data_IF_900307860548
#
_entry.id   IF_900307860548
#
_cell.length_a   1.000
_cell.length_b   1.000
_cell.length_c   1.000
_cell.angle_alpha   90.00
_cell.angle_beta   90.00
_cell.angle_gamma   90.00
#
_symmetry.space_group_name_H-M   'P 1'
#
loop_
_entity.id
_entity.type
_entity.pdbx_description
1 polymer ?
#
# COMPACT_ATOMS: atom_id res chain seq x y z
N UNK A 1 12.03 -30.41 -1.65
CA UNK A 1 11.32 -29.15 -3.09
C UNK A 1 11.56 -30.09 -4.27
N UNK A 2 11.65 -31.77 -4.54
CA UNK A 2 11.19 -32.00 -5.75
C UNK A 2 9.57 -32.96 -5.50
N UNK A 3 9.70 -33.03 -4.51
CA UNK A 3 8.10 -33.82 -4.31
C UNK A 3 6.77 -32.66 -3.73
N UNK A 4 6.99 -31.47 -3.97
CA UNK A 4 6.35 -30.16 -3.70
C UNK A 4 5.97 -29.65 -5.40
N UNK A 5 6.95 -29.74 -5.91
CA UNK A 5 7.03 -29.30 -7.90
C UNK A 5 5.91 -30.45 -8.23
N UNK A 6 5.93 -31.70 -7.75
CA UNK A 6 4.79 -33.15 -8.59
C UNK A 6 3.58 -32.88 -7.59
N UNK A 7 3.34 -31.87 -6.69
CA UNK A 7 1.56 -31.83 -6.26
C UNK A 7 1.41 -30.41 -6.57
N UNK A 8 2.24 -29.89 -6.87
CA UNK A 8 1.84 -28.28 -7.58
C UNK A 8 1.00 -28.64 -9.28
N UNK A 9 1.62 -29.48 -9.88
CA UNK A 9 1.26 -30.53 -11.44
C UNK A 9 0.04 -30.85 -11.58
N UNK A 10 -0.41 -31.41 -10.11
CA UNK A 10 -1.60 -32.18 -10.10
C UNK A 10 -2.99 -30.84 -9.97
N UNK A 11 -2.66 -30.24 -9.33
CA UNK A 11 -3.79 -28.77 -8.91
C UNK A 11 -5.08 -28.30 -10.19
N UNK A 12 -3.72 -28.37 -11.61
CA UNK A 12 -4.51 -27.86 -12.89
C UNK A 12 -5.70 -29.12 -13.35
N UNK A 13 -5.18 -30.64 -12.99
CA UNK A 13 -6.13 -31.43 -14.08
C UNK A 13 -6.96 -31.70 -13.29
N UNK A 14 -7.89 -31.19 -12.09
CA UNK A 14 -9.23 -31.52 -10.83
C UNK A 14 -10.13 -30.30 -11.65
N UNK A 15 -9.48 -29.03 -11.58
CA UNK A 15 -10.38 -28.02 -11.85
C UNK A 15 -11.10 -28.24 -13.54
N UNK A 16 -9.80 -28.29 -14.25
CA UNK A 16 -9.92 -28.35 -15.09
C UNK A 16 -10.63 -29.41 -16.29
N UNK A 17 -10.74 -30.21 -15.69
CA UNK A 17 -11.94 -31.69 -16.32
C UNK A 17 -13.44 -31.08 -16.47
N UNK A 18 -13.74 -30.09 -15.43
CA UNK A 18 -14.80 -29.25 -15.62
C UNK A 18 -15.08 -27.95 -16.33
N UNK A 19 -14.07 -27.66 -16.97
CA UNK A 19 -13.70 -26.51 -17.82
C UNK A 19 -13.24 -26.70 -19.04
N UNK A 20 -12.20 -27.55 -18.85
CA UNK A 20 -11.29 -27.80 -20.53
C UNK A 20 -12.23 -28.02 -22.01
N UNK A 21 -13.23 -29.02 -21.34
CA UNK A 21 -14.43 -28.85 -22.40
C UNK A 21 -14.67 -26.79 -23.51
N UNK A 22 -14.59 -26.38 -23.36
CA UNK A 22 -14.33 -25.16 -23.61
C UNK A 22 -13.54 -24.36 -24.51
N UNK A 23 -12.15 -24.29 -22.88
CA UNK A 23 -11.31 -23.51 -23.01
C UNK A 23 -9.96 -24.15 -23.93
N UNK A 24 -9.81 -25.28 -23.75
CA UNK A 24 -9.09 -25.88 -24.43
C UNK A 24 -8.72 -26.21 -26.39
N UNK A 25 -10.39 -26.32 -26.59
CA UNK A 25 -11.10 -25.81 -27.87
C UNK A 25 -10.08 -24.63 -28.59
N UNK A 26 -10.24 -23.45 -27.73
CA UNK A 26 -10.02 -21.98 -27.89
C UNK A 26 -8.51 -21.67 -27.95
N UNK A 27 -7.47 -22.58 -27.29
CA UNK A 27 -6.26 -22.71 -27.25
C UNK A 27 -5.44 -23.16 -28.13
N UNK A 28 -5.92 -24.45 -28.26
CA UNK A 28 -5.77 -25.28 -29.52
C UNK A 28 -5.85 -24.32 -31.25
N UNK A 29 -7.81 -23.59 -30.83
CA UNK A 29 -7.56 -22.77 -32.21
C UNK A 29 -6.33 -21.73 -32.43
N UNK A 30 -5.96 -20.76 -31.02
CA UNK A 30 -4.88 -20.16 -31.31
C UNK A 30 -3.64 -19.91 -31.45
N UNK A 31 -3.20 -21.44 -30.93
CA UNK A 31 -1.78 -21.77 -31.35
C UNK A 31 -1.36 -22.79 -32.23
N UNK A 32 -1.97 -23.48 -33.53
CA UNK A 32 -1.41 -23.85 -34.66
C UNK A 32 -0.94 -25.62 -34.24
N UNK A 33 -1.20 -25.57 -33.15
CA UNK A 33 -0.64 -27.26 -33.13
C UNK A 33 -1.47 -28.42 -32.73
N UNK A 34 -1.70 -28.84 -34.62
CA UNK A 34 -2.66 -30.32 -34.90
C UNK A 34 -1.30 -31.40 -34.64
N UNK A 35 -1.80 -32.23 -33.82
CA UNK A 35 -1.96 -33.92 -34.21
C UNK A 35 -2.49 -34.50 -33.21
N UNK A 36 -3.60 -35.36 -32.79
CA UNK A 36 -4.71 -35.08 -32.15
C UNK A 36 -4.37 -36.99 -31.54
N UNK A 37 -3.74 -37.71 -31.42
CA UNK A 37 -3.99 -39.38 -31.21
C UNK A 37 -3.05 -39.81 -29.72
N UNK A 38 -1.95 -39.45 -29.55
CA UNK A 38 -1.21 -39.92 -28.23
C UNK A 38 -1.36 -39.84 -27.62
N UNK A 39 -2.14 -37.89 -27.24
CA UNK A 39 -2.05 -37.66 -25.48
C UNK A 39 -2.85 -37.93 -25.15
N UNK A 40 -4.18 -38.23 -25.94
CA UNK A 40 -5.24 -39.49 -25.23
C UNK A 40 -5.37 -40.80 -25.12
N UNK A 41 -4.67 -41.36 -25.56
CA UNK A 41 -4.05 -43.08 -25.07
C UNK A 41 -2.85 -42.47 -24.11
N UNK A 42 -2.19 -41.70 -24.19
CA UNK A 42 -1.63 -41.23 -22.42
C UNK A 42 -2.08 -41.25 -21.13
N UNK A 43 -3.59 -40.57 -21.43
CA UNK A 43 -4.25 -40.30 -20.09
C UNK A 43 -5.06 -41.53 -19.81
N UNK A 44 -5.55 -42.02 -20.94
CA UNK A 44 -6.28 -43.81 -20.30
C UNK A 44 -5.87 -44.82 -19.54
N UNK A 45 -4.28 -44.81 -19.73
CA UNK A 45 -3.61 -45.56 -19.05
C UNK A 45 -2.88 -45.75 -17.92
N UNK A 46 -3.33 -44.01 -17.33
CA UNK A 46 -2.88 -43.35 -16.00
C UNK A 46 -4.00 -43.72 -14.74
N UNK A 47 -5.13 -43.44 -15.51
CA UNK A 47 -6.53 -43.49 -14.97
C UNK A 47 -7.26 -45.38 -14.38
N UNK A 48 -6.36 -46.34 -14.92
CA UNK A 48 -6.61 -47.42 -15.23
C UNK A 48 -5.69 -48.35 -13.72
N UNK A 49 -4.87 -47.49 -13.76
CA UNK A 49 -3.51 -48.57 -12.67
C UNK A 49 -3.31 -47.86 -11.02
N UNK A 50 -4.30 -47.65 -10.57
CA UNK A 50 -4.30 -46.77 -8.90
C UNK A 50 -5.63 -47.45 -8.51
N UNK A 51 -5.18 -48.54 -7.01
CA UNK A 51 -6.19 -49.13 -6.44
C UNK A 51 -6.96 -47.55 -5.93
N UNK A 52 -8.25 -47.31 -5.88
CA UNK A 52 -9.11 -45.91 -5.86
C UNK A 52 -8.79 -45.80 -3.93
N UNK A 53 -8.14 -46.33 -2.55
CA UNK A 53 -8.39 -46.51 -1.49
C UNK A 53 -6.73 -45.89 -1.66
N UNK A 54 -5.78 -46.30 -2.15
CA UNK A 54 -4.28 -45.58 -1.71
C UNK A 54 -4.07 -44.23 -2.45
N UNK A 55 -4.72 -43.60 -3.21
CA UNK A 55 -5.35 -42.30 -3.89
C UNK A 55 -6.11 -41.50 -3.14
N UNK A 56 -7.12 -41.67 -1.84
CA UNK A 56 -8.21 -41.53 -1.30
C UNK A 56 -7.07 -41.02 0.38
N UNK A 57 -6.40 -41.58 0.38
CA UNK A 57 -5.34 -41.22 1.84
C UNK A 57 -4.48 -40.47 1.71
N UNK A 58 -4.02 -40.75 0.18
CA UNK A 58 -2.54 -39.68 -0.49
C UNK A 58 -2.96 -38.26 -0.26
N UNK A 59 -4.43 -38.04 -0.69
CA UNK A 59 -4.72 -36.73 -1.13
C UNK A 59 -5.47 -36.68 0.23
N UNK A 60 -6.14 -37.12 1.34
CA UNK A 60 -6.17 -36.85 2.78
C UNK A 60 -5.22 -36.42 3.82
N UNK A 61 -4.27 -37.42 3.48
CA UNK A 61 -2.59 -36.14 3.93
C UNK A 61 -1.92 -35.10 3.08
N UNK A 62 -2.57 -34.61 1.97
CA UNK A 62 -1.62 -33.42 1.68
C UNK A 62 -2.55 -32.64 2.11
N UNK A 63 -4.27 -32.76 2.16
CA UNK A 63 -4.84 -31.60 2.53
C UNK A 63 -4.83 -31.15 3.79
N UNK A 64 -3.98 -32.00 4.92
CA UNK A 64 -3.96 -31.90 6.49
C UNK A 64 -2.50 -31.14 6.53
N UNK A 65 -1.88 -31.68 5.38
CA UNK A 65 -0.35 -31.02 5.40
C UNK A 65 -0.34 -29.44 4.86
N UNK A 66 -1.46 -29.30 3.81
CA UNK A 66 -1.74 -27.77 3.27
C UNK A 66 -2.37 -27.24 4.34
N UNK A 67 -3.64 -27.56 5.31
CA UNK A 67 -3.93 -27.03 6.37
C UNK A 67 -2.85 -26.66 7.15
N UNK A 68 -1.72 -27.36 7.65
CA UNK A 68 -0.92 -26.97 8.64
C UNK A 68 -0.23 -25.70 8.40
N UNK A 69 0.16 -25.51 6.82
CA UNK A 69 0.68 -25.01 6.45
C UNK A 69 -0.04 -23.15 6.31
N UNK A 70 -1.10 -23.59 6.46
CA UNK A 70 -2.23 -22.08 6.41
C UNK A 70 -2.29 -21.91 7.48
N UNK A 71 -2.35 -22.56 8.73
CA UNK A 71 -2.38 -22.11 10.13
C UNK A 71 -0.82 -21.95 10.59
N UNK A 72 0.19 -21.76 9.99
CA UNK A 72 1.53 -21.48 10.21
C UNK A 72 2.05 -20.48 9.42
N UNK A 73 1.36 -20.28 8.05
CA UNK A 73 1.58 -19.11 7.55
C UNK A 73 0.15 -17.97 8.06
N UNK A 74 -0.95 -18.37 8.33
CA UNK A 74 -1.72 -17.54 9.80
C UNK A 74 -0.78 -17.04 10.90
N UNK A 75 -0.47 -17.80 11.42
CA UNK A 75 0.47 -17.53 12.65
C UNK A 75 1.67 -16.70 12.60
N UNK A 76 2.24 -16.69 11.24
CA UNK A 76 3.32 -15.70 11.11
C UNK A 76 2.97 -14.39 10.43
N UNK A 77 1.41 -14.88 9.86
CA UNK A 77 1.19 -13.00 9.63
C UNK A 77 -0.02 -12.22 11.10
N UNK A 78 -0.11 -13.45 11.77
CA UNK A 78 -0.55 -12.69 12.95
C UNK A 78 0.93 -11.64 13.64
N UNK A 79 1.97 -11.79 13.45
CA UNK A 79 3.33 -11.39 13.73
C UNK A 79 3.69 -10.53 12.68
N UNK A 80 2.78 -9.81 11.68
CA UNK A 80 3.62 -9.22 10.75
C UNK A 80 3.38 -7.69 11.08
N UNK A 81 4.36 -6.56 11.05
CA UNK A 81 3.83 -5.62 11.17
C UNK A 81 2.57 -4.63 10.91
N UNK A 82 1.81 -4.04 11.64
CA UNK A 82 0.75 -3.25 11.30
C UNK A 82 0.69 -2.45 10.00
N UNK A 83 1.80 -1.96 9.64
CA UNK A 83 2.26 -1.12 9.19
C UNK A 83 2.09 -1.97 7.30
N UNK A 84 2.03 -3.35 7.42
CA UNK A 84 1.93 -4.22 6.32
C UNK A 84 0.56 -4.09 5.65
N UNK A 85 -0.55 -3.66 6.25
CA UNK A 85 -1.72 -3.70 6.00
C UNK A 85 -2.19 -2.39 5.29
N UNK A 86 -1.54 -1.42 5.58
CA UNK A 86 -2.05 0.26 4.76
C UNK A 86 -0.81 -0.42 3.85
N UNK A 87 0.05 -0.73 3.38
CA UNK A 87 0.94 -1.07 2.14
C UNK A 87 0.24 -1.77 1.30
N UNK A 88 -0.76 -2.70 1.51
CA UNK A 88 -1.33 -3.74 1.16
C UNK A 88 -2.28 -2.97 0.43
N UNK A 89 -3.16 -1.96 1.34
CA UNK A 89 -4.36 -1.19 0.97
C UNK A 89 -3.75 -0.22 -0.42
N UNK A 90 -2.96 0.67 -0.20
CA UNK A 90 -2.74 1.70 -1.04
C UNK A 90 -2.11 0.65 -2.29
N UNK A 91 -1.07 -0.47 -2.42
CA UNK A 91 -0.98 -1.24 -3.66
C UNK A 91 -2.03 -1.59 -4.56
N UNK A 92 -2.80 -1.88 -3.70
CA UNK A 92 -4.55 -2.30 -4.22
C UNK A 92 -4.89 -1.55 -4.95
N UNK A 93 -5.05 0.23 -4.14
CA UNK A 93 -5.57 0.95 -4.77
C UNK A 93 -5.21 1.86 -6.08
N UNK A 94 -4.02 1.49 -6.32
CA UNK A 94 -3.46 2.04 -7.57
C UNK A 94 -3.38 1.15 -8.75
N UNK A 95 -4.29 0.31 -8.42
CA UNK A 95 -4.98 -0.73 -9.77
C UNK A 95 -6.45 0.10 -9.87
N UNK A 96 -6.99 1.43 -9.42
CA UNK A 96 -8.30 2.50 -10.01
C UNK A 96 -7.89 3.37 -10.18
N UNK A 97 -8.49 3.83 -11.34
CA UNK A 97 -8.14 5.91 -12.02
C UNK A 97 -9.25 5.88 -10.86
N UNK A 98 -8.37 7.17 -10.82
CA UNK A 98 -8.66 8.46 -10.12
C UNK A 98 -9.41 9.46 -10.98
N UNK A 99 -9.29 9.17 -12.82
CA UNK A 99 -9.52 10.36 -13.23
C UNK A 99 -10.85 10.45 -13.44
N UNK A 100 -11.83 9.99 -13.68
CA UNK A 100 -13.18 10.45 -13.58
C UNK A 100 -13.86 10.79 -12.50
N UNK A 101 -13.48 10.55 -11.07
CA UNK A 101 -13.54 11.13 -9.94
C UNK A 101 -12.97 12.43 -9.73
N UNK A 102 -12.03 12.65 -9.70
CA UNK A 102 -11.42 13.99 -9.87
C UNK A 102 -12.42 15.00 -10.89
N UNK A 103 -12.58 14.61 -12.45
CA UNK A 103 -14.09 15.23 -13.07
C UNK A 103 -15.11 15.60 -12.57
N UNK A 104 -15.74 14.59 -11.93
CA UNK A 104 -16.81 14.51 -11.17
C UNK A 104 -16.57 15.33 -10.25
N UNK A 105 -15.88 15.38 -9.69
CA UNK A 105 -15.72 16.09 -7.84
C UNK A 105 -15.41 17.86 -8.56
N UNK A 106 -14.46 17.72 -9.54
CA UNK A 106 -14.38 19.25 -10.28
C UNK A 106 -15.94 19.97 -10.76
N UNK A 107 -16.15 19.26 -11.21
CA UNK A 107 -17.87 19.09 -12.06
C UNK A 107 -18.59 19.62 -10.55
N UNK A 108 -18.71 19.21 -9.35
CA UNK A 108 -19.55 19.44 -8.03
C UNK A 108 -18.68 20.83 -7.79
N UNK A 109 -18.22 21.29 -7.44
CA UNK A 109 -17.34 22.55 -6.86
C UNK A 109 -17.73 23.48 -7.87
N UNK A 110 -17.85 23.24 -9.65
CA UNK A 110 -18.20 24.41 -10.29
C UNK A 110 -19.68 24.57 -9.94
N UNK A 111 -20.55 23.57 -10.26
CA UNK A 111 -22.04 23.47 -9.93
C UNK A 111 -22.63 24.29 -8.14
N UNK A 112 -21.11 24.47 -7.29
CA UNK A 112 -21.58 24.80 -6.35
C UNK A 112 -20.61 25.73 -5.91
N UNK A 113 -20.97 26.95 -6.62
CA UNK A 113 -20.59 28.49 -6.71
C UNK A 113 -19.61 29.02 -5.53
N UNK A 114 -20.39 29.17 -4.45
CA UNK A 114 -20.16 28.78 -3.08
C UNK A 114 -19.66 27.35 -2.53
N UNK A 115 -18.85 27.38 -1.85
CA UNK A 115 -18.26 25.93 -1.59
C UNK A 115 -17.67 26.38 -0.26
N UNK A 116 -18.51 25.86 1.05
CA UNK A 116 -18.37 25.81 2.77
C UNK A 116 -17.75 24.61 3.04
N UNK A 117 -17.53 24.76 4.35
CA UNK A 117 -17.39 23.53 5.15
C UNK A 117 -17.95 22.58 5.50
N UNK A 118 -19.58 23.38 5.23
CA UNK A 118 -20.40 22.49 5.96
C UNK A 118 -20.96 21.62 4.71
N UNK A 119 -20.88 22.24 3.10
CA UNK A 119 -21.16 22.16 2.16
C UNK A 119 -19.93 20.38 1.71
N UNK A 120 -18.97 20.64 2.08
CA UNK A 120 -18.17 19.06 1.80
C UNK A 120 -18.25 18.18 3.25
N UNK A 121 -18.98 18.75 4.33
CA UNK A 121 -19.51 17.52 5.50
C UNK A 121 -20.56 16.90 5.00
N UNK A 122 -21.30 17.80 4.44
CA UNK A 122 -22.76 17.29 4.06
C UNK A 122 -22.01 16.05 2.74
N UNK A 123 -21.30 16.60 1.67
CA UNK A 123 -20.90 15.83 0.99
C UNK A 123 -19.70 14.06 0.98
N UNK A 124 -19.03 14.47 2.38
CA UNK A 124 -18.18 13.75 3.09
C UNK A 124 -19.28 12.64 3.76
N UNK A 125 -20.69 13.05 4.43
CA UNK A 125 -21.69 12.17 4.68
C UNK A 125 -22.27 11.37 3.60
N UNK A 126 -22.82 12.18 2.55
CA UNK A 126 -23.17 11.51 1.45
C UNK A 126 -22.29 10.52 0.51
N UNK A 127 -21.10 10.25 0.24
CA UNK A 127 -20.31 9.52 -0.45
C UNK A 127 -19.50 8.66 0.25
N UNK A 128 -19.60 8.42 1.85
CA UNK A 128 -19.68 7.74 2.70
C UNK A 128 -21.23 6.60 2.59
N UNK A 129 -22.29 7.03 2.75
CA UNK A 129 -23.48 6.32 2.90
C UNK A 129 -23.85 5.85 1.37
N UNK A 130 -23.74 6.36 0.60
CA UNK A 130 -23.67 5.85 -1.05
C UNK A 130 -22.56 4.47 -0.72
N UNK A 131 -21.50 4.68 -0.25
CA UNK A 131 -20.75 3.82 -0.16
C UNK A 131 -20.59 2.24 0.60
N UNK A 132 -21.12 2.82 1.95
CA UNK A 132 -21.99 2.11 2.63
C UNK A 132 -23.01 1.01 2.21
N UNK A 133 -24.42 1.68 1.30
CA UNK A 133 -25.08 1.15 0.37
C UNK A 133 -24.50 -0.10 -0.85
N UNK A 134 -23.21 0.15 -1.28
CA UNK A 134 -22.85 -0.86 -2.30
C UNK A 134 -22.47 -2.07 -1.36
N UNK A 135 -22.57 -2.67 0.16
CA UNK A 135 -21.97 -3.58 1.06
C UNK A 135 -20.73 -3.33 1.47
N UNK A 136 -19.66 -2.85 0.99
CA UNK A 136 -18.78 -2.30 1.57
C UNK A 136 -18.02 -3.28 3.04
N UNK A 137 -18.72 -2.49 3.81
CA UNK A 137 -18.67 -3.91 5.51
C UNK A 137 -19.33 -5.17 5.49
N UNK A 138 -19.64 -5.42 4.42
CA UNK A 138 -20.50 -6.97 4.11
C UNK A 138 -19.62 -7.70 5.32
N UNK A 139 -18.47 -7.96 5.36
CA UNK A 139 -17.20 -8.91 6.01
C UNK A 139 -16.90 -8.14 7.53
N UNK A 140 -17.36 -7.20 7.85
CA UNK A 140 -16.72 -6.47 8.94
C UNK A 140 -17.35 -7.21 9.84
N UNK A 141 -17.16 -7.41 11.10
CA UNK A 141 -17.50 -8.16 12.32
C UNK A 141 -18.91 -7.24 13.19
N UNK A 142 -19.70 -8.16 13.86
CA UNK A 142 -21.09 -7.77 14.08
C UNK A 142 -20.74 -7.07 15.09
N UNK A 143 -21.37 -5.67 15.15
CA UNK A 143 -21.56 -3.87 16.17
C UNK A 143 -22.19 -4.94 16.92
N UNK A 144 -21.63 -4.64 18.76
CA UNK A 144 -22.26 -4.62 19.95
C UNK A 144 -23.77 -3.73 19.87
N UNK A 145 -24.26 -4.16 20.50
CA UNK A 145 -25.51 -2.93 20.87
C UNK A 145 -25.01 -1.48 21.56
N UNK A 146 -23.91 -1.23 22.11
CA UNK A 146 -23.60 -0.52 22.51
C UNK A 146 -23.00 0.80 21.35
N UNK A 147 -22.28 -0.04 20.39
CA UNK A 147 -21.49 0.26 18.85
C UNK A 147 -22.80 0.99 18.19
N UNK A 148 -23.86 0.21 17.94
CA UNK A 148 -25.13 0.24 17.48
C UNK A 148 -26.13 1.72 18.15
N UNK A 149 -26.21 1.63 19.12
CA UNK A 149 -26.42 3.27 20.28
C UNK A 149 -25.96 4.23 19.85
N UNK A 150 -24.96 4.39 19.71
CA UNK A 150 -23.46 5.13 19.47
C UNK A 150 -23.88 5.54 18.24
N UNK A 151 -24.74 5.09 17.05
CA UNK A 151 -24.82 5.54 15.65
C UNK A 151 -25.81 6.63 15.99
N UNK A 152 -25.70 7.95 15.62
CA UNK A 152 -26.81 9.23 15.72
C UNK A 152 -27.55 9.08 14.26
N UNK A 153 -28.36 8.13 14.04
CA UNK A 153 -29.21 8.12 13.22
C UNK A 153 -29.51 9.64 12.16
N UNK A 154 -30.39 10.11 13.32
CA UNK A 154 -30.83 11.38 13.35
C UNK A 154 -30.40 12.59 12.69
N UNK A 155 -29.66 12.71 13.63
CA UNK A 155 -27.96 13.36 13.16
C UNK A 155 -27.68 13.43 11.66
N UNK A 156 -27.17 11.79 10.87
CA UNK A 156 -26.73 11.55 9.88
C UNK A 156 -28.06 12.21 9.07
N UNK A 157 -28.89 11.61 9.04
CA UNK A 157 -30.19 11.96 7.76
C UNK A 157 -30.04 13.44 7.61
N UNK A 158 -29.43 14.51 8.63
CA UNK A 158 -29.67 15.55 8.78
C UNK A 158 -28.78 16.67 7.44
N UNK A 159 -27.66 15.04 7.13
CA UNK A 159 -26.23 15.83 6.18
C UNK A 159 -26.66 15.04 4.59
N UNK A 160 -27.76 14.14 4.46
CA UNK A 160 -28.46 13.29 3.27
C UNK A 160 -28.84 14.28 2.63
N UNK A 161 -29.19 13.37 1.33
CA UNK A 161 -30.56 14.04 0.43
C UNK A 161 -31.50 13.54 0.80
N UNK A 162 -33.11 14.71 0.92
CA UNK A 162 -33.68 13.98 1.47
C UNK A 162 -34.43 12.68 0.65
N UNK A 163 -34.35 12.84 -0.69
CA UNK A 163 -34.51 11.39 -1.22
C UNK A 163 -33.75 10.03 -1.27
N UNK A 164 -32.57 10.32 -0.23
CA UNK A 164 -31.04 9.04 0.21
C UNK A 164 -32.01 7.87 0.40
N UNK A 165 -32.00 6.91 -0.53
CA UNK A 165 -33.14 5.83 -0.02
C UNK A 165 -31.86 4.62 1.09
N UNK A 166 -31.92 4.80 2.32
CA UNK A 166 -31.53 4.06 3.39
C UNK A 166 -31.70 2.38 3.12
N UNK A 167 -30.87 1.56 3.38
CA UNK A 167 -31.34 0.23 3.46
C UNK A 167 -31.63 -0.24 4.71
N UNK A 168 -32.60 -1.27 5.07
CA UNK A 168 -32.74 -1.72 6.31
C UNK A 168 -32.06 -1.74 7.41
N UNK A 169 -30.77 -2.47 6.94
CA UNK A 169 -29.30 -2.77 7.59
C UNK A 169 -28.47 -1.49 7.65
N UNK A 170 -29.16 -0.47 7.01
CA UNK A 170 -27.91 0.63 7.12
C UNK A 170 -27.31 1.40 8.41
N UNK A 171 -28.23 1.15 9.56
CA UNK A 171 -27.22 1.70 10.49
C UNK A 171 -26.56 0.02 11.42
N UNK A 172 -26.90 -0.74 11.16
CA UNK A 172 -25.38 -1.69 11.66
C UNK A 172 -24.22 -1.39 10.47
N UNK A 173 -24.32 -1.05 8.86
CA UNK A 173 -23.53 -0.13 8.15
C UNK A 173 -22.71 0.68 8.86
N UNK A 174 -23.22 1.51 9.39
CA UNK A 174 -22.48 3.02 9.77
C UNK A 174 -21.99 2.33 10.99
N UNK A 175 -22.24 1.50 12.26
CA UNK A 175 -21.73 1.10 13.01
C UNK A 175 -20.44 0.33 13.12
N UNK A 176 -20.52 -0.72 11.45
CA UNK A 176 -19.22 -1.61 11.27
C UNK A 176 -18.24 -0.40 10.96
N UNK A 177 -18.58 0.31 10.36
CA UNK A 177 -17.82 1.67 9.39
C UNK A 177 -16.98 2.35 10.63
N UNK A 178 -17.85 2.75 11.28
CA UNK A 178 -17.18 3.22 12.79
C UNK A 178 -15.49 2.71 13.41
N UNK A 179 -15.66 1.62 13.27
CA UNK A 179 -14.80 1.01 13.63
C UNK A 179 -13.52 0.60 13.21
N UNK A 180 -13.34 1.19 11.86
CA UNK A 180 -12.57 1.63 10.64
C UNK A 180 -12.35 3.40 10.71
N UNK A 181 -12.58 4.47 11.40
CA UNK A 181 -12.47 5.45 11.08
C UNK A 181 -12.57 6.24 12.76
N UNK A 182 -11.99 7.41 11.94
CA UNK A 182 -11.65 8.23 13.90
C UNK A 182 -12.22 9.92 12.91
N UNK A 183 -12.73 10.68 14.14
CA UNK A 183 -12.45 11.72 13.53
C UNK A 183 -11.85 13.21 14.17
N UNK A 184 -11.50 14.00 13.34
CA UNK A 184 -10.47 14.97 13.78
C UNK A 184 -11.20 16.11 13.53
N UNK A 185 -11.97 16.92 14.70
CA UNK A 185 -13.01 18.05 14.23
C UNK A 185 -13.47 17.64 13.34
N UNK A 186 -13.89 17.95 12.10
CA UNK A 186 -15.03 18.57 11.13
C UNK A 186 -14.25 16.66 10.10
N UNK A 187 -13.05 16.71 10.17
CA UNK A 187 -12.52 15.53 9.06
C UNK A 187 -12.67 14.06 9.58
N UNK A 188 -13.67 12.92 8.63
CA UNK A 188 -13.70 11.92 9.06
C UNK A 188 -12.20 11.03 8.23
N UNK A 189 -11.41 10.24 8.94
CA UNK A 189 -10.62 9.99 9.13
C UNK A 189 -10.04 8.39 9.07
N UNK A 190 -9.65 7.66 7.42
CA UNK A 190 -9.90 6.38 7.93
C UNK A 190 -8.55 5.59 8.67
N UNK A 191 -8.58 4.67 9.18
CA UNK A 191 -7.46 4.15 10.13
C UNK A 191 -7.14 2.91 9.11
N UNK A 192 -6.54 3.35 8.19
CA UNK A 192 -5.63 2.05 6.61
C UNK A 192 -4.96 1.20 7.76
N UNK A 193 -4.54 1.29 8.43
CA UNK A 193 -4.03 -0.18 9.72
C UNK A 193 -5.15 -1.22 10.02
N UNK A 194 -6.06 -0.67 10.64
CA UNK A 194 -7.47 -1.21 10.75
C UNK A 194 -8.27 -1.98 9.52
N UNK A 195 -8.67 -0.76 8.86
CA UNK A 195 -9.22 -1.06 7.66
C UNK A 195 -8.34 -1.78 6.66
N UNK A 196 -6.80 -1.24 5.93
CA UNK A 196 -6.31 -2.70 5.10
C UNK A 196 -6.20 -3.90 5.85
N UNK A 197 -6.29 -4.04 6.81
CA UNK A 197 -5.90 -5.63 7.75
C UNK A 197 -7.57 -5.98 7.34
N UNK A 198 -8.93 -5.39 7.46
CA UNK A 198 -9.88 -5.67 6.92
C UNK A 198 -10.20 -6.01 5.44
N UNK A 199 -9.82 -5.13 4.66
CA UNK A 199 -9.57 -5.83 3.25
C UNK A 199 -8.73 -6.58 2.47
N UNK A 200 -7.58 -6.62 3.17
CA UNK A 200 -6.97 -7.83 3.11
C UNK A 200 -7.19 -9.26 3.19
N UNK A 201 -8.10 -9.36 4.33
CA UNK A 201 -8.48 -10.77 5.16
C UNK A 201 -9.89 -10.96 4.06
N UNK A 202 -10.49 -9.83 3.06
CA UNK A 202 -11.77 -10.46 2.17
C UNK A 202 -11.58 -10.37 1.32
N UNK A 203 -9.90 -9.79 0.31
CA UNK A 203 -9.64 -8.79 -0.53
C UNK A 203 -10.52 -10.13 -1.61
N UNK A 204 -10.26 -11.55 -1.78
CA UNK A 204 -10.93 -12.34 -3.31
C UNK A 204 -12.24 -12.25 -2.73
N UNK A 205 -13.00 -12.20 -1.84
CA UNK A 205 -14.26 -12.48 -1.41
C UNK A 205 -14.90 -11.16 -1.73
N UNK A 206 -14.61 -10.10 -2.09
CA UNK A 206 -15.30 -8.80 -2.21
C UNK A 206 -15.57 -8.80 -4.12
N UNK A 207 -16.95 -8.44 -3.97
CA UNK A 207 -17.09 -8.30 -5.67
C UNK A 207 -16.65 -6.75 -6.05
N UNK A 208 -16.24 -7.09 -7.48
CA UNK A 208 -15.67 -6.10 -7.82
C UNK A 208 -16.01 -4.89 -7.92
N UNK A 209 -17.57 -4.53 -8.01
CA UNK A 209 -18.34 -3.62 -7.71
C UNK A 209 -17.83 -3.16 -6.22
N UNK A 210 -18.07 -4.07 -5.12
CA UNK A 210 -17.20 -3.50 -3.97
C UNK A 210 -16.16 -3.06 -3.71
N UNK A 211 -14.86 -3.43 -4.17
CA UNK A 211 -13.66 -3.21 -4.40
C UNK A 211 -13.52 -1.96 -4.81
N UNK A 212 -14.38 -1.95 -6.18
CA UNK A 212 -14.42 -0.19 -6.64
C UNK A 212 -15.04 0.92 -5.89
N UNK A 213 -16.23 0.55 -4.82
CA UNK A 213 -16.83 1.63 -4.55
C UNK A 213 -15.57 1.61 -3.35
N UNK A 214 -14.78 0.55 -2.67
CA UNK A 214 -13.88 0.81 -1.14
C UNK A 214 -12.86 1.98 -2.04
N UNK A 215 -12.30 1.84 -3.32
CA UNK A 215 -10.82 2.36 -3.36
C UNK A 215 -11.65 4.05 -3.91
N UNK A 216 -12.78 4.07 -4.59
CA UNK A 216 -13.39 5.03 -4.78
C UNK A 216 -13.93 6.31 -3.59
N UNK A 217 -14.43 5.18 -2.61
CA UNK A 217 -14.71 6.03 -1.11
C UNK A 217 -13.50 7.16 -0.81
N UNK A 218 -12.04 6.50 -0.96
CA UNK A 218 -10.79 7.07 -0.50
C UNK A 218 -10.63 8.20 -1.26
N UNK A 219 -10.53 7.69 -2.26
CA UNK A 219 -10.24 8.68 -3.36
C UNK A 219 -11.41 10.24 -3.27
N UNK A 220 -12.64 9.81 -3.16
CA UNK A 220 -13.67 11.30 -3.08
C UNK A 220 -13.05 12.06 -1.87
N UNK A 221 -13.34 11.18 -0.41
CA UNK A 221 -12.61 11.84 0.87
C UNK A 221 -11.40 12.49 0.69
N UNK A 222 -10.18 12.10 -0.07
CA UNK A 222 -9.05 12.79 -0.35
C UNK A 222 -9.00 14.14 -1.12
N UNK A 223 -9.84 14.06 -1.86
CA UNK A 223 -10.45 15.49 -2.74
C UNK A 223 -11.42 16.60 -1.89
N UNK A 224 -12.39 15.74 -0.95
CA UNK A 224 -13.07 16.80 -0.22
C UNK A 224 -12.37 16.97 0.91
N UNK A 225 -11.42 16.39 1.71
CA UNK A 225 -10.46 16.69 2.85
C UNK A 225 -9.51 17.64 2.17
N UNK A 226 -9.11 17.79 0.61
CA UNK A 226 -8.14 18.53 -0.03
C UNK A 226 -8.97 20.19 -0.19
N UNK A 227 -10.02 20.02 -0.55
CA UNK A 227 -10.93 21.13 -0.56
C UNK A 227 -11.19 21.57 0.74
N UNK A 228 -11.38 21.06 1.85
CA UNK A 228 -11.56 21.37 3.37
C UNK A 228 -10.49 22.06 4.04
N UNK A 229 -9.11 21.61 3.82
CA UNK A 229 -7.87 22.13 4.31
C UNK A 229 -7.97 23.30 3.06
N UNK A 230 -7.94 23.36 1.95
CA UNK A 230 -7.99 24.58 1.53
C UNK A 230 -8.54 25.99 2.08
N UNK A 231 -10.18 25.47 2.67
CA UNK A 231 -10.79 26.26 3.10
C UNK A 231 -10.40 26.96 4.34
N UNK A 232 -10.20 26.02 4.87
CA UNK A 232 -9.51 26.38 6.54
C UNK A 232 -8.20 25.38 6.60
N UNK A 233 -7.00 26.02 6.63
CA UNK A 233 -6.03 25.71 6.74
C UNK A 233 -5.32 25.16 8.08
N UNK A 234 -6.10 25.59 9.18
CA UNK A 234 -5.60 24.68 10.37
C UNK A 234 -5.85 23.19 10.31
N UNK A 235 -6.97 22.63 9.27
CA UNK A 235 -7.13 20.97 9.06
C UNK A 235 -5.88 20.75 8.22
N UNK A 236 -4.81 21.06 7.42
CA UNK A 236 -3.46 20.53 7.08
C UNK A 236 -2.70 19.65 8.08
N UNK A 237 -2.57 20.38 9.29
CA UNK A 237 -1.59 19.50 9.61
C UNK A 237 -2.93 18.54 11.04
N UNK A 238 -3.78 18.42 10.64
CA UNK A 238 -5.09 17.02 10.78
C UNK A 238 -5.04 16.04 9.78
N UNK A 239 -4.78 16.70 8.40
CA UNK A 239 -4.79 15.79 7.00
C UNK A 239 -3.36 15.01 6.42
N UNK A 240 -2.32 16.00 7.35
CA UNK A 240 -0.96 15.32 7.19
C UNK A 240 -1.28 13.68 8.05
N UNK A 241 -1.54 12.32 7.00
CA UNK A 241 -1.38 11.39 7.65
C UNK A 241 0.46 11.45 8.03
N UNK A 242 0.31 10.94 9.10
CA UNK A 242 1.19 10.15 9.72
C UNK A 242 2.29 9.10 8.67
N UNK A 243 3.19 9.51 8.03
CA UNK A 243 3.88 9.19 6.82
C UNK A 243 3.28 9.51 5.36
N UNK A 244 4.61 10.45 5.04
CA UNK A 244 5.35 10.45 3.61
C UNK A 244 4.43 10.12 2.38
N UNK A 245 3.63 11.37 2.35
CA UNK A 245 3.00 11.65 0.88
C UNK A 245 2.77 12.53 -0.06
N UNK A 246 4.51 12.78 -1.21
CA UNK A 246 4.63 12.80 -1.81
C UNK A 246 5.68 12.56 -1.84
N UNK A 247 5.23 11.52 -3.54
CA UNK A 247 5.99 11.39 -4.54
C UNK A 247 4.86 10.38 -5.23
N UNK A 248 4.29 11.09 -6.10
CA UNK A 248 3.78 9.96 -7.52
C UNK A 248 4.27 9.03 -8.08
N UNK A 249 4.97 8.33 -7.73
CA UNK A 249 6.07 6.94 -8.02
C UNK A 249 6.26 6.42 -7.09
N UNK A 250 5.58 4.86 -7.46
CA UNK A 250 5.86 3.74 -6.66
C UNK A 250 7.43 3.27 -6.30
N UNK A 251 8.27 3.77 -7.41
CA UNK A 251 9.51 3.25 -7.37
C UNK A 251 10.26 4.42 -6.26
N UNK A 252 9.76 5.74 -6.12
CA UNK A 252 10.37 6.59 -5.34
C UNK A 252 10.10 6.34 -3.86
N UNK A 253 9.37 5.79 -3.57
CA UNK A 253 8.25 5.68 -2.18
C UNK A 253 9.59 4.67 -1.10
N UNK A 254 10.26 3.84 -1.33
CA UNK A 254 11.18 2.70 -0.74
C UNK A 254 12.28 4.01 -0.25
N UNK A 255 13.21 4.33 -1.62
CA UNK A 255 14.36 4.96 -1.25
C UNK A 255 14.02 6.44 -0.49
N UNK A 256 12.92 7.09 -0.97
CA UNK A 256 12.60 8.03 -0.17
C UNK A 256 12.40 7.84 1.38
N UNK A 257 11.27 7.04 1.80
CA UNK A 257 11.12 6.90 3.28
C UNK A 257 12.63 6.35 4.07
N UNK A 258 13.10 6.01 3.20
CA UNK A 258 14.74 5.09 3.80
C UNK A 258 15.27 6.01 4.16
N UNK A 259 15.91 6.62 3.05
CA UNK A 259 16.57 8.06 3.20
C UNK A 259 16.13 8.99 3.82
N UNK A 260 15.28 9.34 4.23
CA UNK A 260 14.06 10.44 5.21
C UNK A 260 14.40 10.07 6.61
N UNK A 261 14.11 8.65 6.57
CA UNK A 261 14.67 8.05 8.15
C UNK A 261 15.78 8.05 8.59
N UNK A 262 16.23 7.63 7.49
CA UNK A 262 18.07 7.72 8.09
C UNK A 262 18.36 8.98 8.34
N UNK A 263 18.12 9.95 7.48
CA UNK A 263 18.56 11.42 8.09
C UNK A 263 18.26 12.18 9.05
N UNK A 264 16.60 11.58 9.92
CA UNK A 264 15.90 12.27 10.71
C UNK A 264 16.48 11.51 12.17
N UNK A 265 17.42 10.79 12.27
CA UNK A 265 18.10 10.06 13.46
C UNK A 265 19.45 10.85 14.07
N UNK A 266 19.15 11.14 15.91
CA UNK A 266 19.94 11.43 16.10
C UNK A 266 21.51 11.81 15.82
N UNK A 267 21.68 10.87 14.87
CA UNK A 267 23.39 10.86 14.28
C UNK A 267 23.35 11.84 13.79
N UNK A 268 22.84 12.77 12.85
CA UNK A 268 22.81 13.97 12.25
C UNK A 268 22.83 15.15 12.46
N UNK A 269 22.21 15.11 13.44
CA UNK A 269 22.29 16.18 14.46
C UNK A 269 23.50 16.28 15.44
N UNK A 270 24.08 15.20 15.70
CA UNK A 270 25.27 15.36 16.18
C UNK A 270 26.68 15.52 15.54
N UNK A 271 26.37 15.42 14.13
CA UNK A 271 27.54 15.48 13.04
C UNK A 271 27.13 17.04 12.14
N UNK A 272 25.87 18.01 12.12
CA UNK A 272 25.62 18.92 11.12
C UNK A 272 26.55 20.34 11.83
N UNK A 273 26.92 20.70 10.31
CA UNK A 273 27.34 22.29 11.03
C UNK A 273 26.65 23.43 11.17
N UNK A 274 25.89 22.97 11.62
CA UNK A 274 24.59 24.08 11.82
C UNK A 274 23.65 24.12 11.83
N UNK A 275 22.79 23.20 13.19
CA UNK A 275 21.95 22.92 13.79
C UNK A 275 20.43 23.83 13.35
N UNK A 276 20.21 24.50 13.43
CA UNK A 276 19.53 25.58 13.44
C UNK A 276 18.88 26.00 11.43
N UNK A 277 20.20 25.55 10.44
CA UNK A 277 19.70 25.81 9.03
C UNK A 277 18.95 24.23 8.83
N UNK A 278 20.40 23.32 9.25
CA UNK A 278 19.76 21.85 8.63
C UNK A 278 18.52 21.50 9.42
N UNK A 279 17.58 21.54 9.75
CA UNK A 279 16.34 21.56 10.81
C UNK A 279 15.96 20.00 10.23
N UNK A 280 15.32 19.29 10.93
CA UNK A 280 14.40 18.03 10.54
C UNK A 280 13.55 17.98 9.33
N UNK A 281 13.24 19.51 9.09
CA UNK A 281 11.68 20.14 7.78
C UNK A 281 13.18 19.88 6.99
N UNK A 282 14.26 20.59 6.98
CA UNK A 282 14.71 20.73 5.72
C UNK A 282 15.36 19.50 5.10
N UNK A 283 16.23 18.86 6.08
CA UNK A 283 16.46 17.32 5.82
C UNK A 283 15.08 16.29 4.85
N UNK A 284 13.70 16.47 5.14
CA UNK A 284 12.89 16.17 4.48
C UNK A 284 12.76 16.66 2.90
N UNK A 285 12.97 17.98 3.12
CA UNK A 285 12.32 18.43 2.05
C UNK A 285 13.86 18.28 1.08
N UNK A 286 14.85 18.32 1.46
CA UNK A 286 15.47 17.80 0.89
C UNK A 286 15.85 16.77 0.12
N UNK A 287 14.91 15.45 0.79
CA UNK A 287 15.11 13.99 0.16
C UNK A 287 13.63 14.15 -0.80
N UNK A 288 13.13 14.88 -0.32
CA UNK A 288 11.83 15.74 -1.52
C UNK A 288 12.10 15.38 -2.29
N UNK A 289 12.55 16.71 -2.59
CA UNK A 289 13.86 17.47 -4.08
C UNK A 289 14.18 16.54 -4.47
N UNK A 290 14.79 15.74 -3.58
CA UNK A 290 16.11 14.97 -4.57
C UNK A 290 15.29 13.79 -5.94
N UNK A 291 14.14 13.25 -4.35
CA UNK A 291 12.98 12.26 -5.11
C UNK A 291 12.35 12.34 -6.54
N UNK A 292 12.20 13.68 -6.36
CA UNK A 292 11.54 14.74 -7.55
C UNK A 292 12.23 14.94 -8.30
N UNK A 293 13.37 15.15 -8.57
CA UNK A 293 14.33 15.64 -9.47
C UNK A 293 14.66 14.15 -10.93
N UNK A 294 15.45 14.81 -11.74
CA UNK A 294 15.75 13.45 -12.56
C UNK A 294 16.72 12.48 -12.13
N UNK A 295 17.66 12.86 -10.94
CA UNK A 295 18.25 11.92 -10.15
C UNK A 295 17.30 10.96 -9.46
N UNK A 296 16.10 11.25 -9.14
CA UNK A 296 15.50 10.77 -8.10
C UNK A 296 14.72 9.16 -8.87
N UNK A 297 14.56 9.30 -10.03
CA UNK A 297 14.42 7.77 -11.13
C UNK A 297 15.35 7.00 -10.91
N UNK A 298 17.00 7.83 -11.35
CA UNK A 298 17.80 6.21 -11.46
C UNK A 298 18.55 6.14 -9.86
N UNK A 299 18.19 6.84 -8.69
CA UNK A 299 17.91 6.56 -7.65
C UNK A 299 16.49 5.14 -7.65
N UNK A 300 15.79 5.46 -7.94
CA UNK A 300 14.82 4.37 -7.60
C UNK A 300 15.35 3.29 -8.68
N UNK A 301 15.98 3.05 -9.53
CA UNK A 301 16.06 2.20 -10.79
C UNK A 301 16.93 1.31 -10.01
N UNK A 302 18.11 1.96 -9.29
CA UNK A 302 19.36 1.23 -8.77
C UNK A 302 18.80 0.62 -7.25
N UNK A 303 17.60 1.07 -6.60
CA UNK A 303 17.30 1.02 -5.46
C UNK A 303 16.66 -0.55 -5.78
N UNK A 304 16.19 -0.91 -6.47
CA UNK A 304 16.11 -2.16 -7.46
C UNK A 304 16.86 -3.31 -6.59
N UNK A 305 18.58 -2.91 -6.57
CA UNK A 305 19.02 -4.22 -6.87
C UNK A 305 19.93 -4.05 -5.27
N UNK A 306 19.23 -5.23 -4.50
CA UNK A 306 19.67 -4.87 -2.65
C UNK A 306 20.72 -5.13 -2.27
N UNK A 307 21.96 -5.09 -3.28
CA UNK A 307 23.59 -5.19 -2.80
C UNK A 307 23.66 -3.08 -3.22
N UNK A 308 22.90 -2.55 -4.18
CA UNK A 308 22.94 -0.79 -4.24
C UNK A 308 22.65 -0.21 -3.13
N UNK A 309 21.57 -0.45 -2.24
CA UNK A 309 20.99 0.31 -1.46
C UNK A 309 21.90 0.45 -0.31
N UNK A 310 22.91 0.16 0.05
CA UNK A 310 24.22 0.74 1.16
C UNK A 310 24.99 1.77 0.46
N UNK A 311 25.05 1.48 -1.04
CA UNK A 311 25.65 2.24 -1.58
C UNK A 311 25.06 4.03 -2.01
N UNK A 312 24.11 4.09 -1.96
CA UNK A 312 22.93 5.07 -2.35
C UNK A 312 22.79 5.76 -1.36
N UNK A 313 22.10 5.26 -0.08
CA UNK A 313 23.09 6.00 1.08
C UNK A 313 24.06 6.38 1.53
N UNK A 314 24.94 5.35 1.33
CA UNK A 314 26.02 6.12 1.60
C UNK A 314 26.11 7.57 0.72
N UNK A 315 26.24 7.40 -0.80
CA UNK A 315 26.29 8.15 -1.43
C UNK A 315 25.36 9.73 -1.38
N UNK A 316 24.16 9.41 -0.90
CA UNK A 316 23.58 10.36 -0.33
C UNK A 316 24.54 11.64 1.14
N UNK A 317 25.09 10.54 1.92
CA UNK A 317 25.62 11.02 3.08
C UNK A 317 26.76 11.38 2.56
N UNK A 318 27.81 10.98 2.06
CA UNK A 318 28.64 11.42 1.40
C UNK A 318 29.01 12.35 0.37
N UNK A 319 27.71 12.62 0.12
CA UNK A 319 27.22 14.28 -0.72
C UNK A 319 27.06 15.01 0.53
N UNK A 320 26.32 15.00 0.95
CA UNK A 320 26.06 16.10 2.67
C UNK A 320 27.50 16.37 2.92
N UNK A 321 28.35 15.55 3.49
CA UNK A 321 29.61 15.96 4.14
C UNK A 321 30.39 16.71 2.72
N UNK A 322 30.24 16.25 1.12
CA UNK A 322 30.75 17.40 0.38
C UNK A 322 30.10 18.57 0.38
N UNK A 323 28.67 18.54 0.46
CA UNK A 323 28.16 19.88 0.16
C UNK A 323 28.43 20.97 1.61
N UNK A 324 28.71 20.79 2.01
CA UNK A 324 29.20 20.87 3.85
C UNK A 324 28.58 20.96 4.87
N UNK A 325 27.24 20.32 4.90
CA UNK A 325 25.72 20.26 5.62
C UNK A 325 26.62 19.78 6.70
N UNK A 326 27.23 18.43 6.88
CA UNK A 326 27.36 17.35 7.82
C UNK A 326 29.23 17.20 8.02
N UNK A 327 29.94 16.62 9.13
CA UNK A 327 31.06 17.47 9.33
C UNK A 327 32.01 15.85 10.50
N UNK A 328 32.93 15.72 10.51
CA UNK A 328 33.40 14.55 10.70
C UNK A 328 34.41 13.95 9.98
N UNK A 329 34.81 12.24 10.69
CA UNK A 329 35.55 11.37 10.18
C UNK A 329 34.50 10.35 9.24
N UNK A 330 34.48 10.01 7.85
CA UNK A 330 33.70 9.19 7.35
C UNK A 330 33.83 7.74 8.18
N UNK A 331 34.60 6.83 8.82
CA UNK A 331 34.22 6.32 9.49
C UNK A 331 33.12 6.37 10.64
N UNK A 332 33.47 7.35 11.28
CA UNK A 332 33.09 7.94 12.68
C UNK A 332 31.40 8.73 12.60
N UNK A 333 30.68 8.82 11.23
CA UNK A 333 29.63 9.40 10.84
C UNK A 333 29.14 7.61 10.69
N UNK A 334 29.65 7.02 9.61
CA UNK A 334 29.52 5.36 9.35
C UNK A 334 28.92 4.55 10.60
N UNK A 335 29.82 4.68 11.54
CA UNK A 335 28.86 3.95 12.79
C UNK A 335 28.34 4.45 13.46
N UNK A 336 28.09 6.18 13.52
CA UNK A 336 26.91 6.36 14.07
C UNK A 336 25.27 6.00 12.97
N UNK A 337 25.53 5.71 11.91
CA UNK A 337 24.25 5.20 10.93
C UNK A 337 24.08 4.04 10.91
N UNK A 338 25.09 2.69 10.83
CA UNK A 338 24.67 1.30 11.09
C UNK A 338 25.27 0.43 12.34
N UNK A 339 25.57 1.19 13.00
CA UNK A 339 26.48 0.65 14.82
C UNK A 339 27.68 0.17 14.25
N UNK A 340 27.90 -0.68 16.05
CA UNK A 340 28.88 -0.69 15.73
C UNK A 340 29.78 -2.10 15.37
N UNK A 341 29.20 -2.52 14.63
CA UNK A 341 29.69 -3.66 13.44
C UNK A 341 31.01 -3.22 12.81
N UNK A 342 32.14 -3.23 12.76
CA UNK A 342 33.35 -2.82 12.20
C UNK A 342 33.45 -3.16 10.68
N UNK A 343 32.86 -4.00 9.71
CA UNK A 343 32.94 -4.45 8.83
C UNK A 343 32.06 -3.69 7.64
N UNK A 344 30.87 -3.89 8.49
CA UNK A 344 29.54 -2.81 7.99
C UNK A 344 30.13 -1.50 7.83
N UNK A 345 30.59 -0.64 8.88
CA UNK A 345 31.12 0.80 9.33
C UNK A 345 32.14 1.05 7.78
N UNK A 346 33.24 0.11 8.19
CA UNK A 346 34.32 0.36 6.73
C UNK A 346 33.39 0.18 5.86
N UNK A 347 32.72 -0.68 5.15
CA UNK A 347 32.10 -0.79 3.92
C UNK A 347 31.13 0.66 3.82
N UNK A 348 30.28 1.02 4.52
CA UNK A 348 29.78 2.03 4.29
C UNK A 348 30.40 3.50 4.18
N UNK A 349 31.46 3.77 4.98
CA UNK A 349 32.55 4.67 5.16
C UNK A 349 33.60 4.94 3.29
N UNK A 350 33.58 3.97 3.00
CA UNK A 350 34.18 3.66 1.35
C UNK A 350 33.51 4.01 0.27
N UNK A 351 32.10 3.48 0.74
CA UNK A 351 30.91 3.94 -0.08
C UNK A 351 30.77 5.58 0.09
N UNK A 352 30.70 6.07 1.43
CA UNK A 352 30.22 7.68 1.21
C UNK A 352 31.79 8.27 0.69
N UNK A 353 33.04 7.95 0.72
CA UNK A 353 34.23 8.17 -0.29
C UNK A 353 33.74 8.42 -1.51
N UNK A 354 33.71 7.38 -2.18
CA UNK A 354 32.70 7.30 -3.72
C UNK A 354 31.95 8.14 -3.68
N UNK A 355 30.56 8.03 -2.99
CA UNK A 355 29.84 9.10 -2.92
C UNK A 355 29.32 10.63 -3.29
N UNK A 356 31.45 11.13 -2.85
CA UNK A 356 31.58 12.72 -3.10
C UNK A 356 31.58 12.37 -4.55
N UNK A 357 31.45 12.00 -5.62
CA UNK A 357 31.58 11.97 -6.65
C UNK A 357 30.44 11.39 -7.50
N UNK A 358 29.83 12.33 -8.61
CA UNK A 358 28.54 11.76 -9.76
C UNK A 358 27.59 12.18 -9.48
N UNK A 359 26.20 12.04 -9.92
CA UNK A 359 25.48 12.82 -10.14
C UNK A 359 24.39 13.39 -9.16
N UNK A 360 24.33 12.42 -7.85
CA UNK A 360 24.01 12.50 -6.47
C UNK A 360 24.59 13.64 -5.99
N UNK A 361 25.99 13.67 -5.93
CA UNK A 361 26.74 15.04 -5.49
C UNK A 361 26.85 15.91 -5.76
N UNK A 362 26.41 15.86 -7.36
CA UNK A 362 26.31 17.24 -8.29
C UNK A 362 25.44 17.93 -7.66
N UNK A 363 23.90 16.99 -7.74
CA UNK A 363 22.32 17.39 -7.48
C UNK A 363 22.61 18.17 -5.87
N UNK A 364 23.39 17.40 -5.30
CA UNK A 364 23.06 17.96 -3.83
C UNK A 364 23.83 19.40 -3.61
N UNK A 365 25.26 18.78 -3.84
CA UNK A 365 25.90 20.49 -3.48
C UNK A 365 25.22 21.55 -4.28
N UNK A 366 24.38 21.50 -5.49
CA UNK A 366 24.15 22.43 -6.01
C UNK A 366 22.88 23.21 -4.87
N UNK A 367 21.95 22.10 -5.04
CA UNK A 367 20.73 22.46 -3.93
C UNK A 367 21.07 22.71 -3.17
N UNK A 368 22.12 22.75 -2.10
CA UNK A 368 22.62 23.35 -0.66
C UNK A 368 23.08 24.88 -0.88
N UNK A 369 23.41 24.86 -2.10
CA UNK A 369 24.36 26.34 -2.26
C UNK A 369 23.22 27.42 -2.88
N UNK A 370 21.99 26.91 -3.48
CA UNK A 370 20.88 27.61 -3.99
C UNK A 370 19.98 27.85 -2.11
#
# INVERSE_FOLDING_TARGET
MRQLKDAVKLLPGYIEDLKRGKCMEAFSISSGLHRKELFWLWCERICSDMEVESFYESLKCCIEELKTLLAEAEKALMHCDSAMFEKFYFAKKQNYSGDAISKRFEKWRYENLCVTIDKLRELQAKVVAESLTKGIMRFAPVPSQKELNEVQMDYLKGFLPYDFVMSDDFCVSCAQWRQFIHWNDTILIIDYKKYGKYIQNHYYDFSDTQLQAIFELDMKLYLIHKEMARLNPELINVLQPTETGQLEDTILFAPYNTITRMLQQDWFDAVSVDKEKYTATWRDELVSCLMKSEIGHVIAEEWQKTNKRPQLKAAVVGSLKKAGVIQGSDLGIASAIVGDDKKESKNFAIYMGMGKKGPIADWICNHVKD
#
